data_IF_218143830937
#
_entry.id   IF_218143830937
#
_cell.length_a   1.000
_cell.length_b   1.000
_cell.length_c   1.000
_cell.angle_alpha   90.00
_cell.angle_beta   90.00
_cell.angle_gamma   90.00
#
_symmetry.space_group_name_H-M   'P 1'
#
loop_
_entity.id
_entity.type
_entity.pdbx_description
1 polymer ?
#
# COMPACT_ATOMS: atom_id res chain seq x y z
N UNK A 1 40.77 -28.90 12.98
CA UNK A 1 39.96 -28.40 11.62
C UNK A 1 38.37 -28.86 11.42
N UNK A 2 37.83 -28.17 11.93
CA UNK A 2 36.21 -27.98 12.00
C UNK A 2 35.35 -27.78 10.93
N UNK A 3 35.54 -28.40 9.69
CA UNK A 3 34.65 -28.21 8.49
C UNK A 3 33.67 -28.48 8.66
N UNK A 4 32.46 -27.54 9.30
CA UNK A 4 31.17 -27.44 9.08
C UNK A 4 31.00 -26.14 8.30
N UNK A 5 30.75 -25.86 7.07
CA UNK A 5 30.54 -25.40 6.10
C UNK A 5 30.33 -25.53 4.87
N UNK A 6 29.27 -25.81 4.59
CA UNK A 6 28.66 -25.91 2.99
C UNK A 6 27.59 -26.37 2.61
N UNK A 7 26.59 -26.32 3.39
CA UNK A 7 25.02 -26.19 3.08
C UNK A 7 24.96 -25.81 1.09
N UNK A 8 25.63 -26.41 0.58
CA UNK A 8 25.14 -25.50 -1.23
C UNK A 8 23.92 -26.40 -1.55
N UNK A 9 22.64 -25.31 -1.37
CA UNK A 9 21.67 -25.32 -2.39
C UNK A 9 21.68 -25.21 -3.36
N UNK A 10 21.04 -27.05 -3.47
CA UNK A 10 21.39 -27.42 -4.81
C UNK A 10 20.62 -26.86 -6.10
N UNK A 11 20.97 -26.19 -6.82
CA UNK A 11 20.47 -25.88 -8.50
C UNK A 11 20.01 -26.84 -8.95
N UNK A 12 18.69 -27.30 -8.74
CA UNK A 12 17.93 -28.24 -9.54
C UNK A 12 17.99 -27.88 -11.07
N UNK A 13 18.92 -28.45 -11.75
CA UNK A 13 18.70 -28.50 -13.44
C UNK A 13 17.13 -28.88 -13.72
N UNK A 14 16.80 -27.72 -14.59
CA UNK A 14 15.45 -27.84 -15.21
C UNK A 14 15.59 -28.82 -15.95
N UNK A 15 15.54 -30.00 -15.36
CA UNK A 15 15.32 -31.47 -15.98
C UNK A 15 13.83 -31.82 -16.53
N UNK A 16 13.44 -32.06 -17.68
CA UNK A 16 12.11 -32.02 -18.36
C UNK A 16 11.16 -33.16 -17.58
N UNK A 17 10.25 -32.56 -17.36
CA UNK A 17 9.07 -33.35 -16.59
C UNK A 17 7.91 -33.58 -16.81
N UNK A 18 7.52 -35.05 -16.90
CA UNK A 18 6.08 -35.86 -17.43
C UNK A 18 5.19 -35.12 -17.45
N UNK A 19 4.20 -34.63 -17.76
CA UNK A 19 3.14 -34.16 -17.45
C UNK A 19 2.27 -34.52 -16.56
N UNK A 20 1.83 -35.65 -16.24
CA UNK A 20 1.20 -36.61 -15.15
C UNK A 20 2.09 -37.08 -14.04
N UNK A 21 3.29 -36.68 -14.46
CA UNK A 21 4.16 -36.99 -12.79
C UNK A 21 3.74 -36.11 -11.51
N UNK A 22 4.42 -36.72 -10.67
CA UNK A 22 3.99 -36.66 -9.21
C UNK A 22 4.53 -34.90 -9.18
N UNK A 23 5.62 -34.83 -9.68
CA UNK A 23 6.53 -33.01 -9.48
C UNK A 23 5.89 -32.49 -10.66
N UNK A 24 5.21 -32.85 -11.78
CA UNK A 24 4.61 -31.92 -12.12
C UNK A 24 2.69 -30.87 -11.78
N UNK A 25 2.59 -32.58 -10.80
CA UNK A 25 1.61 -32.27 -10.05
C UNK A 25 1.60 -30.76 -8.30
N UNK A 26 3.19 -31.07 -8.32
CA UNK A 26 3.31 -30.43 -6.71
C UNK A 26 4.01 -28.92 -7.65
N UNK A 27 4.36 -28.38 -8.86
CA UNK A 27 4.74 -27.48 -9.72
C UNK A 27 3.48 -26.91 -9.55
N UNK A 28 2.54 -27.50 -10.24
CA UNK A 28 0.85 -26.94 -10.46
C UNK A 28 0.71 -26.34 -9.14
N UNK A 29 0.30 -27.24 -8.31
CA UNK A 29 0.42 -26.52 -6.88
C UNK A 29 1.10 -25.79 -6.38
N UNK A 30 2.38 -25.60 -6.74
CA UNK A 30 2.83 -24.39 -6.30
C UNK A 30 2.96 -23.41 -7.04
N UNK A 31 2.52 -23.38 -8.01
CA UNK A 31 2.03 -22.27 -9.15
C UNK A 31 1.04 -21.85 -8.46
N UNK A 32 -0.34 -22.37 -8.26
CA UNK A 32 -1.74 -21.75 -7.59
C UNK A 32 -1.30 -21.42 -6.82
N UNK A 33 -0.46 -21.27 -5.23
CA UNK A 33 -0.62 -21.54 -4.41
C UNK A 33 0.23 -20.12 -4.41
N UNK A 34 1.26 -20.08 -5.45
CA UNK A 34 2.33 -18.14 -5.24
C UNK A 34 1.37 -17.45 -5.81
N UNK A 35 0.07 -17.45 -7.26
CA UNK A 35 -0.86 -17.04 -7.60
C UNK A 35 -1.33 -16.56 -6.83
N UNK A 36 -2.46 -17.35 -5.45
CA UNK A 36 -2.53 -16.70 -4.42
C UNK A 36 -2.49 -15.82 -3.82
N UNK A 37 -1.36 -16.22 -3.29
CA UNK A 37 -0.26 -15.33 -2.36
C UNK A 37 0.02 -13.66 -3.36
N UNK A 38 0.57 -14.09 -4.18
CA UNK A 38 0.68 -12.16 -5.27
C UNK A 38 -0.66 -11.78 -5.47
N UNK A 39 -2.09 -12.48 -5.75
CA UNK A 39 -3.24 -11.73 -5.62
C UNK A 39 -3.49 -11.21 -4.11
N UNK A 40 -3.27 -11.94 -3.11
CA UNK A 40 -3.41 -11.48 -1.75
C UNK A 40 -2.51 -10.52 -1.30
N UNK A 41 -1.54 -10.16 -1.94
CA UNK A 41 -0.40 -9.41 -1.82
C UNK A 41 -0.89 -7.95 -2.24
N UNK A 42 -1.25 -7.88 -3.85
CA UNK A 42 -2.21 -6.75 -4.27
C UNK A 42 -3.23 -6.35 -3.86
N UNK A 43 -4.27 -7.24 -3.34
CA UNK A 43 -5.40 -6.95 -2.81
C UNK A 43 -5.21 -6.32 -1.57
N UNK A 44 -4.29 -6.51 -0.56
CA UNK A 44 -3.60 -6.03 0.50
C UNK A 44 -3.61 -4.33 0.52
N UNK A 45 -2.05 -4.19 -0.53
CA UNK A 45 -1.76 -3.18 -0.65
C UNK A 45 -2.94 -2.41 -1.07
N UNK A 46 -3.66 -2.48 -2.27
CA UNK A 46 -4.27 -1.83 -3.26
C UNK A 46 -5.57 -1.56 -2.04
N UNK A 47 -5.97 -2.02 -1.05
CA UNK A 47 -6.78 -2.01 -0.01
C UNK A 47 -6.48 -0.58 1.07
N UNK A 48 -5.26 -0.86 1.32
CA UNK A 48 -4.20 0.23 1.56
C UNK A 48 -4.11 1.50 1.05
N UNK A 49 -3.68 1.24 0.05
CA UNK A 49 -3.84 2.94 -0.73
C UNK A 49 -5.24 3.25 -0.64
N UNK A 50 -6.41 2.65 -0.90
CA UNK A 50 -7.37 2.93 -1.76
C UNK A 50 -8.45 3.71 0.29
N UNK A 51 -7.95 2.64 1.04
CA UNK A 51 -8.04 3.74 2.45
C UNK A 51 -7.58 5.21 2.70
N UNK A 52 -6.38 4.62 2.49
CA UNK A 52 -5.77 6.02 2.81
C UNK A 52 -6.35 7.13 1.71
N UNK A 53 -6.35 6.79 0.64
CA UNK A 53 -6.75 7.90 -0.41
C UNK A 53 -8.13 8.30 -0.03
N UNK A 54 -9.17 7.16 0.67
CA UNK A 54 -10.63 7.73 0.84
C UNK A 54 -10.54 8.51 2.50
N UNK A 55 -9.46 8.28 2.88
CA UNK A 55 -9.11 9.23 4.44
C UNK A 55 -8.76 10.66 3.99
N UNK A 56 -7.76 10.68 3.04
CA UNK A 56 -7.82 12.18 2.68
C UNK A 56 -8.76 12.72 2.33
N UNK A 57 -9.98 12.00 0.88
CA UNK A 57 -10.79 13.06 0.46
C UNK A 57 -11.46 13.00 1.49
N UNK A 58 -11.90 12.71 2.64
CA UNK A 58 -12.75 13.52 3.53
C UNK A 58 -11.94 14.64 4.61
N UNK A 59 -10.45 15.32 4.14
CA UNK A 59 -10.21 16.19 4.82
C UNK A 59 -10.40 16.99 4.15
N UNK A 60 -9.99 16.69 2.66
CA UNK A 60 -10.45 17.90 1.67
C UNK A 60 -12.09 18.28 1.35
N UNK A 61 -12.76 17.26 1.63
CA UNK A 61 -14.29 17.94 1.90
C UNK A 61 -14.67 18.46 2.47
N UNK A 62 -13.96 18.56 3.84
CA UNK A 62 -14.07 19.36 5.22
C UNK A 62 -13.84 21.21 4.72
N UNK A 63 -12.68 20.74 4.01
CA UNK A 63 -12.08 22.30 3.80
C UNK A 63 -12.51 23.15 3.07
N UNK A 64 -13.47 22.39 1.68
CA UNK A 64 -14.17 23.19 0.60
C UNK A 64 -15.41 23.62 1.35
N UNK A 65 -15.86 22.56 2.09
CA UNK A 65 -16.71 23.62 2.76
C UNK A 65 -16.98 24.32 3.92
N UNK A 66 -15.35 24.56 4.40
CA UNK A 66 -14.72 25.60 5.39
C UNK A 66 -15.15 27.05 4.41
N UNK A 67 -14.37 26.59 3.57
CA UNK A 67 -14.07 27.75 2.47
C UNK A 67 -15.22 28.33 2.17
N UNK A 68 -16.22 27.07 1.31
CA UNK A 68 -17.91 27.80 0.62
C UNK A 68 -18.64 28.54 2.15
N UNK A 69 -18.58 28.36 3.29
CA UNK A 69 -19.23 29.10 4.41
C UNK A 69 -18.34 30.03 4.87
N UNK A 70 -16.67 30.53 4.36
CA UNK A 70 -16.22 31.70 5.07
C UNK A 70 -16.77 32.54 3.35
N UNK A 71 -16.74 31.78 2.30
CA UNK A 71 -17.14 32.73 0.74
C UNK A 71 -18.42 33.34 0.71
N UNK A 72 -19.50 32.68 1.70
CA UNK A 72 -20.87 33.20 1.94
C UNK A 72 -20.98 33.94 2.97
N UNK A 73 -20.33 33.87 3.99
CA UNK A 73 -20.06 34.77 5.57
C UNK A 73 -19.53 36.54 4.98
N UNK A 74 -20.29 37.48 4.39
CA UNK A 74 -19.83 38.66 4.26
C UNK A 74 -19.13 39.75 4.98
N UNK A 75 -19.37 39.76 5.98
CA UNK A 75 -18.33 41.29 6.37
C UNK A 75 -18.02 40.51 8.22
N UNK A 76 -18.53 39.00 8.08
CA UNK A 76 -18.19 38.61 9.56
C UNK A 76 -16.73 37.92 9.54
N UNK A 77 -16.07 37.88 10.57
CA UNK A 77 -15.04 37.29 10.60
C UNK A 77 -15.18 36.01 9.96
N UNK A 78 -13.60 35.60 9.71
CA UNK A 78 -12.75 34.28 9.85
C UNK A 78 -13.20 33.05 10.41
N UNK A 79 -14.05 32.08 10.03
CA UNK A 79 -14.89 30.94 11.56
C UNK A 79 -13.73 29.78 11.15
N UNK A 80 -13.56 29.31 11.50
CA UNK A 80 -12.46 27.24 12.06
C UNK A 80 -11.31 27.62 11.49
N UNK A 81 -10.46 28.57 11.72
CA UNK A 81 -9.36 28.60 11.23
C UNK A 81 -8.37 27.48 12.12
N UNK A 82 -8.62 27.49 13.41
CA UNK A 82 -7.88 26.36 14.22
C UNK A 82 -8.20 24.98 13.42
N UNK A 83 -9.51 24.91 13.12
CA UNK A 83 -9.57 23.13 12.34
C UNK A 83 -9.00 23.23 10.95
N UNK A 84 -9.02 24.82 10.12
CA UNK A 84 -8.34 24.72 8.80
C UNK A 84 -6.59 24.65 8.99
N UNK A 85 -6.11 24.82 10.06
CA UNK A 85 -4.93 24.86 10.20
C UNK A 85 -4.33 23.24 10.76
N UNK A 86 -4.99 22.75 11.80
CA UNK A 86 -4.91 21.18 11.63
C UNK A 86 -5.10 20.78 10.68
N UNK A 87 -6.03 20.58 9.70
CA UNK A 87 -6.55 19.67 8.53
C UNK A 87 -4.83 19.92 7.82
N UNK A 88 -4.54 21.13 7.78
CA UNK A 88 -3.51 21.24 6.76
C UNK A 88 -2.51 20.99 6.96
N UNK A 89 -2.02 21.21 8.61
CA UNK A 89 -0.90 20.34 8.64
C UNK A 89 -0.83 18.75 9.08
N UNK A 90 -2.10 18.12 8.99
CA UNK A 90 -2.24 16.67 9.15
C UNK A 90 -1.95 16.32 7.60
N UNK A 91 -2.15 16.68 6.41
CA UNK A 91 -2.32 16.66 5.10
C UNK A 91 -1.14 16.76 4.70
N UNK A 92 -0.29 17.51 4.92
CA UNK A 92 0.92 17.92 4.78
C UNK A 92 1.94 16.72 5.78
N UNK A 93 1.89 16.42 6.99
CA UNK A 93 2.56 15.36 7.05
C UNK A 93 2.34 13.93 6.67
N UNK A 94 1.07 13.60 6.40
CA UNK A 94 0.66 12.43 5.65
C UNK A 94 1.21 12.28 4.15
N UNK A 95 1.60 13.63 3.32
CA UNK A 95 1.93 13.75 2.38
C UNK A 95 3.54 13.46 2.34
N UNK A 96 4.15 13.95 3.45
CA UNK A 96 5.69 13.59 3.52
C UNK A 96 5.58 12.34 4.16
N UNK A 97 5.18 11.18 5.27
CA UNK A 97 5.28 10.15 5.42
C UNK A 97 5.03 9.14 4.05
N UNK A 98 4.31 9.63 3.04
CA UNK A 98 4.27 9.15 1.73
C UNK A 98 5.42 9.24 0.61
N UNK A 99 5.73 10.55 0.99
CA UNK A 99 6.80 10.80 -0.75
C UNK A 99 8.35 10.64 0.71
N UNK A 100 8.36 10.43 1.97
CA UNK A 100 9.97 10.51 2.79
C UNK A 100 9.71 8.54 3.11
N UNK A 101 9.07 8.00 3.17
CA UNK A 101 9.20 6.77 3.59
C UNK A 101 9.85 5.31 2.49
N UNK A 102 10.07 6.00 1.09
CA UNK A 102 10.82 5.63 0.14
C UNK A 102 9.38 4.08 -0.34
N UNK A 103 8.15 5.10 0.12
CA UNK A 103 6.78 3.45 -0.50
C UNK A 103 6.39 4.79 -1.61
N UNK A 104 6.47 5.80 -2.27
CA UNK A 104 6.52 6.31 -3.17
C UNK A 104 7.58 4.77 -4.27
N UNK A 105 6.57 3.53 -4.96
CA UNK A 105 6.99 2.83 -6.11
C UNK A 105 7.97 3.66 -7.41
#
# INVERSE_FOLDING_TARGET
MCSYLLFKGGKQEKKAVHPYSRKAAQLAREAHKQDKKEKDWYNFHFEGLYNSARYMERFSAELEQIELRNSIRGRQGRQHGSRETVIKQTMERERQLYEGYGIGM
#
